data_IF_400528247445
#
_entry.id   IF_400528247445
#
_cell.length_a   1.000
_cell.length_b   1.000
_cell.length_c   1.000
_cell.angle_alpha   90.00
_cell.angle_beta   90.00
_cell.angle_gamma   90.00
#
_symmetry.space_group_name_H-M   'P 1'
#
loop_
_entity.id
_entity.type
_entity.pdbx_description
1 polymer ?
#
# COMPACT_ATOMS: atom_id res chain seq x y z
N UNK A 1 -28.09 4.54 -15.00
CA UNK A 1 -27.55 4.73 -13.77
C UNK A 1 -26.59 5.35 -13.57
N UNK A 2 -26.86 6.05 -12.13
CA UNK A 2 -25.55 7.43 -12.34
C UNK A 2 -24.83 6.51 -11.54
N UNK A 3 -23.25 6.82 -11.64
CA UNK A 3 -22.36 5.87 -11.01
C UNK A 3 -22.64 6.48 -9.41
N UNK A 4 -22.64 5.69 -8.54
CA UNK A 4 -22.65 6.50 -7.23
C UNK A 4 -21.34 6.29 -6.90
N UNK A 5 -20.32 6.56 -7.16
CA UNK A 5 -18.83 6.64 -6.74
C UNK A 5 -17.88 7.47 -7.48
N UNK A 6 -16.84 8.15 -7.10
CA UNK A 6 -15.91 8.97 -7.47
C UNK A 6 -15.37 8.54 -9.12
N UNK A 7 -15.59 9.25 -10.45
CA UNK A 7 -15.42 8.58 -11.07
C UNK A 7 -13.64 8.36 -11.44
N UNK A 8 -13.55 7.29 -11.87
CA UNK A 8 -12.15 6.95 -11.93
C UNK A 8 -11.46 8.02 -13.52
N UNK A 9 -11.98 7.95 -14.48
CA UNK A 9 -12.00 8.34 -15.36
C UNK A 9 -11.48 10.01 -14.85
N UNK A 10 -12.40 10.66 -14.25
CA UNK A 10 -11.87 11.95 -14.22
C UNK A 10 -11.14 12.37 -12.54
N UNK A 11 -10.48 11.24 -11.86
CA UNK A 11 -9.18 11.25 -11.58
C UNK A 11 -8.08 10.89 -12.00
N UNK A 12 -8.22 10.08 -13.24
CA UNK A 12 -7.40 9.75 -14.23
C UNK A 12 -6.96 11.20 -15.15
N UNK A 13 -7.95 11.92 -15.70
CA UNK A 13 -7.72 12.95 -16.16
C UNK A 13 -7.22 14.28 -14.80
N UNK A 14 -7.32 14.08 -13.94
CA UNK A 14 -6.99 15.25 -13.04
C UNK A 14 -5.44 14.94 -12.53
N UNK A 15 -5.14 13.71 -12.48
CA UNK A 15 -3.60 13.02 -12.08
C UNK A 15 -2.82 13.55 -13.46
N UNK A 16 -3.36 13.54 -15.02
CA UNK A 16 -2.79 13.99 -16.20
C UNK A 16 -2.41 15.39 -16.26
N UNK A 17 -3.46 15.88 -15.72
CA UNK A 17 -3.43 17.52 -15.96
C UNK A 17 -2.49 18.16 -14.78
N UNK A 18 -2.36 17.66 -13.69
CA UNK A 18 -1.46 18.12 -12.62
C UNK A 18 0.19 17.58 -13.13
N UNK A 19 0.15 16.22 -13.92
CA UNK A 19 1.56 15.94 -14.28
C UNK A 19 2.00 16.93 -15.72
N UNK A 20 1.50 17.24 -16.65
CA UNK A 20 1.50 17.64 -17.69
C UNK A 20 2.09 19.48 -16.94
N UNK A 21 0.93 20.05 -16.33
CA UNK A 21 1.62 21.57 -15.42
C UNK A 21 2.87 21.21 -14.96
N UNK A 22 2.96 20.17 -14.92
CA UNK A 22 4.49 19.80 -13.81
C UNK A 22 5.47 19.83 -15.42
N UNK A 23 5.50 19.21 -16.55
CA UNK A 23 5.83 18.84 -17.19
C UNK A 23 5.15 19.45 -19.25
N UNK A 24 5.68 20.58 -18.88
CA UNK A 24 5.19 21.50 -19.86
C UNK A 24 5.55 21.48 -21.24
N UNK A 25 4.85 20.50 -23.06
CA UNK A 25 5.90 20.32 -24.15
C UNK A 25 5.98 19.00 -24.08
N UNK A 26 5.65 18.19 -22.70
CA UNK A 26 6.00 16.90 -23.40
C UNK A 26 4.51 16.01 -23.16
N UNK A 27 3.65 16.47 -24.39
CA UNK A 27 2.14 15.65 -24.49
C UNK A 27 2.34 14.49 -25.08
N UNK A 28 3.61 14.85 -26.30
CA UNK A 28 3.93 13.87 -27.10
C UNK A 28 4.95 11.98 -26.23
N UNK A 29 4.88 12.34 -24.71
CA UNK A 29 5.27 11.42 -23.96
C UNK A 29 4.48 10.11 -23.61
N UNK A 30 3.22 10.69 -23.71
CA UNK A 30 1.64 9.85 -23.82
C UNK A 30 1.64 8.59 -24.51
N UNK A 31 1.27 7.50 -24.12
CA UNK A 31 0.93 6.25 -24.88
C UNK A 31 -0.55 6.72 -26.23
N UNK A 32 -0.10 6.46 -27.46
CA UNK A 32 -1.46 6.91 -28.23
C UNK A 32 -2.41 5.67 -27.75
N UNK A 33 -2.10 4.59 -27.27
CA UNK A 33 -3.11 3.32 -26.90
C UNK A 33 -4.13 3.59 -25.54
N UNK A 34 -3.31 4.11 -24.83
CA UNK A 34 -3.99 4.61 -23.40
C UNK A 34 -3.22 6.30 -22.81
N UNK A 35 -4.14 7.18 -22.81
CA UNK A 35 -3.89 8.44 -22.41
C UNK A 35 -3.54 8.61 -21.30
N UNK A 36 -3.10 7.75 -20.48
CA UNK A 36 -2.86 8.17 -18.64
C UNK A 36 -1.53 7.10 -18.92
N UNK A 37 -0.86 6.71 -19.38
CA UNK A 37 0.31 5.92 -19.83
C UNK A 37 1.34 6.86 -20.12
N UNK A 38 2.56 6.59 -19.89
CA UNK A 38 3.57 6.98 -20.56
C UNK A 38 4.09 6.04 -21.36
N UNK A 39 4.85 6.24 -22.55
CA UNK A 39 5.78 5.55 -23.87
C UNK A 39 6.81 4.89 -22.67
N UNK A 40 7.40 5.50 -22.12
CA UNK A 40 9.05 5.03 -21.59
C UNK A 40 8.29 5.20 -19.54
N UNK A 41 8.82 4.16 -19.12
CA UNK A 41 8.50 4.43 -17.13
C UNK A 41 9.32 5.41 -16.73
N UNK A 42 10.45 5.83 -17.40
CA UNK A 42 11.40 6.58 -16.90
C UNK A 42 11.21 8.10 -16.83
N UNK A 43 9.70 8.48 -17.73
CA UNK A 43 8.92 9.80 -17.78
C UNK A 43 8.32 9.73 -16.36
N UNK A 44 7.97 8.70 -16.20
CA UNK A 44 7.01 8.92 -14.77
C UNK A 44 7.74 8.48 -13.49
N UNK A 45 8.88 8.27 -13.95
CA UNK A 45 10.03 8.43 -12.28
C UNK A 45 10.62 9.79 -12.49
N UNK A 46 11.02 9.78 -11.00
CA UNK A 46 11.43 11.12 -10.53
C UNK A 46 13.18 11.25 -11.36
N UNK A 47 13.82 9.87 -11.15
CA UNK A 47 15.15 9.71 -10.81
C UNK A 47 15.34 8.21 -11.71
N UNK A 48 16.43 7.98 -12.61
CA UNK A 48 16.46 6.59 -13.18
C UNK A 48 16.86 5.83 -12.42
N UNK A 49 16.30 4.14 -12.45
CA UNK A 49 16.01 3.38 -11.46
C UNK A 49 17.04 2.49 -11.83
N UNK A 50 18.53 2.10 -10.57
CA UNK A 50 19.42 1.35 -10.32
C UNK A 50 18.81 0.28 -10.81
N UNK A 51 19.89 -1.02 -11.21
CA UNK A 51 19.54 -2.57 -11.41
C UNK A 51 19.18 -2.96 -10.42
N UNK A 52 19.82 -2.86 -9.51
CA UNK A 52 19.40 -3.25 -8.05
C UNK A 52 18.12 -3.45 -7.60
N UNK A 53 17.20 -2.05 -8.02
CA UNK A 53 16.19 -2.04 -7.69
C UNK A 53 14.69 -2.61 -9.13
N UNK A 54 15.43 -2.70 -9.72
CA UNK A 54 15.08 -3.13 -10.90
C UNK A 54 14.49 -4.52 -10.80
N UNK A 55 15.85 -5.15 -9.97
CA UNK A 55 15.96 -6.86 -9.93
C UNK A 55 15.03 -6.80 -8.72
N UNK A 56 14.88 -6.22 -7.93
CA UNK A 56 13.44 -6.35 -7.11
C UNK A 56 12.29 -6.24 -7.79
N UNK A 57 11.96 -5.83 -8.58
CA UNK A 57 10.46 -5.18 -8.87
C UNK A 57 10.46 -6.35 -10.32
N UNK A 58 11.19 -7.35 -10.61
CA UNK A 58 11.46 -8.19 -11.76
C UNK A 58 11.43 -9.70 -11.07
N UNK A 59 12.06 -9.44 -9.53
CA UNK A 59 11.98 -10.74 -8.60
C UNK A 59 10.47 -10.96 -7.86
N UNK A 60 9.66 -9.58 -7.86
CA UNK A 60 8.09 -9.72 -7.81
C UNK A 60 7.09 -10.50 -8.98
N UNK A 61 6.49 -10.06 -9.07
CA UNK A 61 5.14 -10.79 -10.23
C UNK A 61 5.70 -10.22 -11.83
N UNK A 62 6.55 -9.10 -11.53
CA UNK A 62 7.32 -8.90 -12.98
C UNK A 62 6.66 -7.89 -13.95
N UNK A 63 5.04 -7.93 -13.84
CA UNK A 63 4.06 -7.22 -14.48
C UNK A 63 4.30 -5.44 -14.32
N UNK A 64 4.91 -5.30 -12.87
CA UNK A 64 4.84 -3.73 -12.67
C UNK A 64 6.11 -2.89 -13.71
N UNK A 65 7.54 -3.54 -13.96
CA UNK A 65 8.18 -3.00 -15.30
C UNK A 65 7.77 -2.63 -16.40
N UNK A 66 7.04 -3.93 -16.87
CA UNK A 66 6.12 -4.03 -18.44
C UNK A 66 5.39 -3.05 -18.57
N UNK A 67 4.23 -2.82 -17.47
CA UNK A 67 3.47 -2.08 -17.81
C UNK A 67 2.92 -0.68 -16.82
N UNK A 68 2.73 -1.79 -15.59
CA UNK A 68 2.12 -0.58 -14.57
C UNK A 68 3.03 0.65 -14.40
N UNK A 69 4.36 0.52 -13.98
CA UNK A 69 5.19 1.45 -13.78
C UNK A 69 4.92 2.81 -14.79
N UNK A 70 4.72 2.49 -16.22
CA UNK A 70 4.50 3.77 -17.39
C UNK A 70 3.17 4.39 -17.12
N UNK A 71 2.33 3.85 -15.67
CA UNK A 71 0.85 4.36 -15.29
C UNK A 71 1.06 5.40 -14.57
N UNK A 72 0.53 6.82 -14.76
CA UNK A 72 0.48 7.95 -13.87
C UNK A 72 -0.32 7.78 -12.61
N UNK A 73 -1.37 6.94 -12.17
CA UNK A 73 -1.59 6.14 -11.42
C UNK A 73 -0.96 4.86 -10.32
N UNK A 74 0.10 4.26 -10.87
CA UNK A 74 0.61 3.37 -10.91
C UNK A 74 1.55 3.46 -9.01
N UNK A 75 0.74 2.83 -8.02
CA UNK A 75 1.26 2.22 -6.95
C UNK A 75 2.72 1.93 -7.04
N UNK A 76 3.06 1.51 -7.69
CA UNK A 76 4.37 0.51 -7.81
C UNK A 76 5.23 2.09 -8.25
N UNK A 77 5.07 2.72 -9.14
CA UNK A 77 6.17 4.30 -9.67
C UNK A 77 6.08 5.22 -8.62
N UNK A 78 4.93 5.06 -7.70
CA UNK A 78 5.10 5.64 -6.60
C UNK A 78 5.38 5.85 -5.16
N UNK A 79 5.67 4.38 -4.98
CA UNK A 79 6.48 3.68 -4.27
C UNK A 79 7.94 4.03 -4.74
N UNK A 80 7.92 3.67 -5.78
CA UNK A 80 9.93 3.85 -6.06
C UNK A 80 10.15 6.01 -5.91
N UNK A 81 8.86 6.52 -6.78
CA UNK A 81 9.29 7.77 -6.89
C UNK A 81 9.40 7.91 -4.68
N UNK A 82 8.82 7.73 -4.13
CA UNK A 82 8.74 8.10 -2.68
C UNK A 82 9.92 7.62 -2.04
N UNK A 83 10.36 5.90 -2.58
CA UNK A 83 12.22 5.89 -1.30
C UNK A 83 13.00 6.10 -2.43
N UNK A 84 12.93 5.70 -3.88
CA UNK A 84 14.50 6.32 -4.56
C UNK A 84 15.18 4.75 -4.77
N UNK A 85 16.38 5.33 -4.89
CA UNK A 85 17.45 4.15 -5.10
C UNK A 85 18.13 3.38 -4.40
N UNK A 86 17.99 4.92 -3.15
CA UNK A 86 19.32 5.08 -2.01
C UNK A 86 18.23 4.27 -0.39
N UNK A 87 18.96 4.53 1.13
CA UNK A 87 18.31 4.38 1.53
C UNK A 87 17.56 5.27 1.86
N UNK A 88 16.08 4.81 2.43
CA UNK A 88 14.54 6.31 3.18
C UNK A 88 15.43 6.75 4.29
N UNK A 89 15.03 8.02 4.64
CA UNK A 89 15.46 8.52 5.68
C UNK A 89 13.91 8.96 6.13
N UNK A 90 13.56 8.44 8.10
CA UNK A 90 12.78 9.49 8.53
C UNK A 90 12.53 9.84 9.58
N UNK A 91 11.65 10.87 9.83
CA UNK A 91 12.03 11.85 11.34
C UNK A 91 10.68 11.77 11.84
N UNK A 92 11.27 11.99 13.20
CA UNK A 92 10.23 12.00 14.26
C UNK A 92 9.97 13.69 14.97
N UNK A 93 10.82 14.39 14.38
CA UNK A 93 10.54 16.33 15.07
C UNK A 93 12.02 16.90 15.28
N UNK A 94 13.03 16.08 14.77
CA UNK A 94 14.33 16.91 14.99
C UNK A 94 15.26 16.01 13.99
N UNK A 95 15.57 17.40 13.18
CA UNK A 95 16.62 17.37 11.79
C UNK A 95 17.48 16.15 11.89
N UNK A 96 18.45 16.46 13.43
CA UNK A 96 20.06 15.25 13.47
C UNK A 96 19.54 13.88 13.62
N UNK A 97 18.10 13.79 13.95
CA UNK A 97 17.87 12.38 14.06
C UNK A 97 18.39 11.73 12.35
N UNK A 98 17.98 12.01 11.32
CA UNK A 98 18.44 11.66 10.00
C UNK A 98 19.28 10.61 9.92
N UNK A 99 20.75 10.52 10.15
CA UNK A 99 21.64 9.93 9.84
C UNK A 99 21.26 8.39 11.42
N UNK A 100 20.80 8.80 12.69
CA UNK A 100 20.46 7.44 13.12
C UNK A 100 18.73 6.93 12.55
N UNK A 101 18.31 7.05 11.01
CA UNK A 101 17.52 6.31 10.88
C UNK A 101 17.47 6.27 9.71
N UNK A 102 18.34 6.05 8.75
CA UNK A 102 18.53 5.46 7.33
C UNK A 102 17.96 3.90 7.61
N UNK A 103 17.26 3.72 7.08
CA UNK A 103 16.19 2.60 6.50
C UNK A 103 16.69 1.85 5.12
N UNK A 104 17.57 0.82 5.35
CA UNK A 104 17.67 0.01 3.78
C UNK A 104 16.14 -0.90 3.42
N UNK A 105 16.16 -0.40 2.31
CA UNK A 105 15.04 0.06 1.45
C UNK A 105 14.91 -1.57 0.49
N UNK A 106 13.74 -2.53 0.86
CA UNK A 106 13.55 -3.73 -0.29
C UNK A 106 11.96 -3.50 -0.54
N UNK A 107 12.18 -3.51 -1.86
CA UNK A 107 11.32 -3.33 -2.97
C UNK A 107 10.53 -5.12 -3.30
N UNK A 108 9.26 -4.68 -3.30
CA UNK A 108 8.56 -6.40 -3.66
C UNK A 108 8.51 -7.10 -2.53
N UNK A 109 9.06 -6.87 -1.49
CA UNK A 109 8.83 -8.08 -0.05
C UNK A 109 7.87 -9.12 -0.08
N UNK A 110 8.10 -10.23 -0.19
CA UNK A 110 7.23 -11.59 -0.87
C UNK A 110 7.63 -12.15 0.89
N UNK A 111 6.41 -12.53 0.92
CA UNK A 111 6.26 -13.07 2.18
C UNK A 111 5.57 -13.96 2.26
N UNK A 112 5.64 -15.27 2.93
CA UNK A 112 4.82 -16.73 3.20
C UNK A 112 3.22 -16.41 4.22
N UNK A 113 1.96 -16.48 2.83
CA UNK A 113 0.93 -16.04 3.80
C UNK A 113 0.73 -17.42 3.76
N UNK A 114 -0.56 -17.82 4.18
CA UNK A 114 -1.30 -19.15 4.50
C UNK A 114 -0.83 -20.33 3.51
N UNK A 115 -1.14 -20.10 2.19
CA UNK A 115 -0.28 -20.90 1.50
C UNK A 115 0.87 -20.58 0.92
N UNK A 116 1.64 -21.45 1.36
CA UNK A 116 3.25 -21.41 0.94
C UNK A 116 3.47 -20.77 -0.58
N UNK A 117 2.37 -21.39 -1.47
CA UNK A 117 2.30 -20.96 -3.46
C UNK A 117 2.37 -19.74 -2.92
N UNK A 118 1.82 -18.69 -2.54
CA UNK A 118 0.94 -17.83 -2.61
C UNK A 118 1.22 -16.63 -1.77
N UNK A 119 2.64 -16.32 -2.06
CA UNK A 119 3.17 -15.23 -1.31
C UNK A 119 2.10 -13.77 -1.24
N UNK A 120 2.51 -12.88 -0.27
CA UNK A 120 1.73 -11.62 0.30
C UNK A 120 3.06 -10.66 0.00
N UNK A 121 2.79 -10.06 -1.10
CA UNK A 121 3.69 -9.01 -1.93
C UNK A 121 2.92 -7.61 -0.96
N UNK A 122 4.60 -7.16 -0.53
CA UNK A 122 4.40 -5.36 -0.07
C UNK A 122 5.24 -5.12 -0.66
N UNK A 123 4.77 -3.71 -1.39
CA UNK A 123 5.19 -2.69 -1.82
C UNK A 123 6.43 -2.19 -1.56
N UNK A 124 6.97 -2.23 -0.29
CA UNK A 124 8.16 -2.09 0.19
C UNK A 124 8.28 -2.59 1.42
N UNK A 125 9.59 -2.65 2.20
CA UNK A 125 9.67 -2.78 3.49
C UNK A 125 11.45 -2.33 3.93
N UNK A 126 11.16 -1.11 4.87
CA UNK A 126 12.28 -0.25 5.52
C UNK A 126 13.04 -1.57 6.37
N UNK A 127 13.52 -1.73 7.18
CA UNK A 127 14.04 -2.48 7.67
C UNK A 127 15.81 -1.41 7.97
N UNK A 128 15.65 -1.85 9.46
CA UNK A 128 17.25 -1.26 10.75
C UNK A 128 16.99 -2.06 11.55
N UNK A 129 18.56 -2.26 12.26
CA UNK A 129 18.19 -2.77 13.76
C UNK A 129 16.98 -2.48 14.40
N UNK A 130 16.71 -3.86 14.88
CA UNK A 130 15.60 -3.63 15.92
C UNK A 130 13.93 -3.10 15.17
N UNK A 131 13.91 -2.78 14.09
CA UNK A 131 12.70 -2.23 13.52
C UNK A 131 12.40 -2.55 12.13
N UNK A 132 11.00 -2.77 11.44
CA UNK A 132 10.86 -2.86 10.30
C UNK A 132 9.29 -2.37 10.08
N UNK A 133 9.58 -1.29 8.88
CA UNK A 133 8.22 -0.69 8.36
C UNK A 133 7.69 -1.10 7.16
N UNK A 134 6.65 -1.98 6.96
CA UNK A 134 6.46 -2.38 5.69
C UNK A 134 5.25 -1.47 5.46
N UNK A 135 5.33 -1.79 3.77
CA UNK A 135 4.35 -0.66 3.54
C UNK A 135 3.16 -1.09 2.57
N UNK A 136 2.04 -1.25 2.67
CA UNK A 136 1.17 -1.77 1.40
C UNK A 136 0.99 -0.18 0.56
N UNK A 137 0.87 0.21 -0.65
CA UNK A 137 1.21 1.67 -1.19
C UNK A 137 0.01 1.24 -2.00
N UNK A 138 -1.10 2.30 -2.37
CA UNK A 138 -2.32 2.41 -3.00
C UNK A 138 -2.69 4.00 -3.55
N UNK A 139 -2.48 4.08 -4.62
CA UNK A 139 -2.44 5.31 -5.60
C UNK A 139 -4.02 5.68 -6.01
N UNK A 140 -4.44 4.82 -6.95
CA UNK A 140 -6.14 4.96 -7.09
C UNK A 140 -7.22 3.99 -6.35
N UNK A 141 -6.63 2.49 -6.03
CA UNK A 141 -6.98 1.34 -6.17
C UNK A 141 -8.11 1.66 -5.09
N UNK A 142 -8.36 2.32 -3.88
CA UNK A 142 -8.65 2.53 -2.78
C UNK A 142 -10.38 2.84 -3.12
N UNK A 143 -9.87 3.70 -4.16
CA UNK A 143 -11.41 4.58 -4.87
C UNK A 143 -12.60 3.70 -5.46
N UNK A 144 -11.54 2.20 -6.14
CA UNK A 144 -12.42 1.30 -6.59
C UNK A 144 -13.28 0.62 -5.32
N UNK A 145 -14.55 0.87 -5.19
CA UNK A 145 -15.88 0.05 -4.94
C UNK A 145 -15.63 -1.62 -4.84
N UNK A 146 -14.70 -2.27 -5.15
CA UNK A 146 -14.22 -3.70 -5.79
C UNK A 146 -13.27 -4.35 -5.09
N UNK A 147 -13.07 -4.56 -3.77
CA UNK A 147 -11.52 -5.83 -3.39
C UNK A 147 -11.92 -6.72 -4.06
N UNK A 148 -10.62 -7.66 -3.75
CA UNK A 148 -10.58 -9.23 -4.15
C UNK A 148 -11.41 -9.61 -3.01
N UNK A 149 -11.77 -10.69 -2.65
CA UNK A 149 -12.32 -11.54 -1.57
C UNK A 149 -11.55 -12.02 -0.80
N UNK A 150 -11.96 -12.28 0.58
CA UNK A 150 -10.76 -13.33 0.94
C UNK A 150 -10.79 -14.94 1.17
N UNK A 151 -9.97 -15.94 0.50
CA UNK A 151 -9.93 -17.18 0.16
C UNK A 151 -10.42 -18.10 1.38
N UNK A 152 -11.36 -18.77 1.16
CA UNK A 152 -12.24 -19.61 2.30
C UNK A 152 -11.25 -20.21 3.42
N UNK A 153 -10.16 -20.40 2.79
CA UNK A 153 -9.64 -21.50 3.62
C UNK A 153 -8.71 -20.44 4.55
N UNK A 154 -8.70 -19.06 4.86
CA UNK A 154 -8.02 -18.45 5.95
C UNK A 154 -9.27 -18.37 7.19
N UNK A 155 -10.56 -18.74 6.71
CA UNK A 155 -11.63 -19.07 7.87
C UNK A 155 -11.79 -20.14 8.34
N UNK A 156 -11.76 -21.30 7.03
CA UNK A 156 -12.21 -22.46 7.29
C UNK A 156 -10.72 -23.72 7.69
N UNK A 157 -9.69 -23.45 7.65
CA UNK A 157 -8.69 -24.40 7.10
C UNK A 157 -7.99 -24.27 8.85
N UNK A 158 -8.27 -24.28 9.87
CA UNK A 158 -7.03 -24.56 11.11
C UNK A 158 -6.19 -24.96 10.48
N UNK A 159 -5.92 -26.31 10.18
CA UNK A 159 -5.05 -27.17 9.81
C UNK A 159 -3.33 -26.72 9.33
N UNK A 160 -4.02 -25.13 8.52
CA UNK A 160 -3.06 -24.61 7.53
C UNK A 160 -2.25 -23.96 8.64
N UNK A 161 -2.87 -23.37 9.73
CA UNK A 161 -2.12 -22.49 10.45
C UNK A 161 -1.07 -23.08 11.40
N UNK A 162 0.02 -22.41 12.07
CA UNK A 162 1.34 -22.98 12.65
C UNK A 162 1.13 -22.98 13.99
N UNK A 163 -0.06 -22.21 14.63
CA UNK A 163 -0.91 -21.28 15.64
C UNK A 163 -1.95 -21.70 15.64
N UNK A 164 -2.65 -21.83 16.70
CA UNK A 164 -3.98 -21.84 17.06
C UNK A 164 -4.25 -20.58 17.73
N UNK A 165 -3.85 -19.89 18.47
CA UNK A 165 -4.11 -18.81 18.72
C UNK A 165 -3.94 -17.81 17.49
N UNK A 166 -3.02 -17.77 16.79
CA UNK A 166 -3.28 -17.21 15.33
C UNK A 166 -4.67 -17.27 14.79
N UNK A 167 -5.18 -18.58 14.40
CA UNK A 167 -6.31 -18.83 13.76
C UNK A 167 -7.64 -18.31 14.96
N UNK A 168 -7.59 -18.36 16.27
CA UNK A 168 -8.31 -18.04 16.80
C UNK A 168 -8.33 -16.13 16.67
N UNK A 169 -7.66 -15.58 16.97
CA UNK A 169 -7.35 -14.00 16.77
C UNK A 169 -7.66 -13.83 15.50
N UNK A 170 -7.36 -14.60 14.65
CA UNK A 170 -7.66 -13.89 13.01
C UNK A 170 -8.99 -14.86 12.91
N UNK A 171 -9.51 -15.50 13.51
CA UNK A 171 -11.26 -15.93 13.42
C UNK A 171 -11.77 -14.55 14.25
N UNK A 172 -11.75 -13.75 15.09
CA UNK A 172 -12.09 -13.09 15.77
C UNK A 172 -12.32 -11.61 14.90
N UNK A 173 -11.81 -11.49 13.33
CA UNK A 173 -12.02 -10.46 12.61
C UNK A 173 -12.96 -11.30 11.43
N UNK A 174 -12.97 -12.08 11.69
CA UNK A 174 -14.68 -12.80 10.80
C UNK A 174 -15.76 -11.60 10.26
N UNK A 175 -15.79 -10.64 11.16
CA UNK A 175 -17.20 -9.91 11.39
C UNK A 175 -16.60 -8.64 10.08
N UNK A 176 -15.37 -8.36 10.12
CA UNK A 176 -14.91 -7.50 8.81
C UNK A 176 -15.54 -8.07 7.44
N UNK A 177 -15.64 -9.20 7.30
CA UNK A 177 -16.34 -9.69 5.86
C UNK A 177 -17.94 -10.59 5.80
N UNK A 178 -18.14 -10.40 4.94
CA UNK A 178 -20.04 -11.14 5.16
C UNK A 178 -19.73 -12.41 5.15
N UNK A 179 -20.81 -12.89 5.84
CA UNK A 179 -20.90 -14.71 6.69
C UNK A 179 -21.02 -15.22 5.46
N UNK A 180 -21.71 -15.53 4.29
CA UNK A 180 -21.37 -16.08 3.04
C UNK A 180 -20.65 -16.12 2.48
N UNK A 181 -19.79 -17.28 2.39
CA UNK A 181 -18.95 -17.23 1.26
C UNK A 181 -19.85 -17.75 -0.15
N UNK A 182 -18.79 -16.59 -1.27
CA UNK A 182 -19.40 -16.83 -2.50
C UNK A 182 -17.97 -17.42 -3.07
N UNK A 183 -18.10 -17.81 -4.37
CA UNK A 183 -16.92 -19.12 -5.40
C UNK A 183 -15.44 -18.33 -5.48
N UNK A 184 -15.31 -17.42 -4.51
CA UNK A 184 -14.32 -16.79 -4.84
C UNK A 184 -13.73 -16.53 -3.15
N UNK A 185 -14.66 -16.36 -2.21
CA UNK A 185 -14.28 -16.66 -0.59
C UNK A 185 -15.27 -15.47 -0.40
N UNK A 186 -14.69 -14.47 0.73
CA UNK A 186 -15.58 -13.77 1.81
C UNK A 186 -15.35 -12.68 1.57
N UNK A 187 -16.49 -11.99 0.98
CA UNK A 187 -16.69 -10.91 0.66
C UNK A 187 -15.67 -9.78 1.68
N UNK A 188 -15.06 -8.70 1.56
CA UNK A 188 -14.98 -7.97 2.83
C UNK A 188 -16.14 -6.46 2.90
N UNK A 189 -16.73 -6.22 4.10
CA UNK A 189 -17.83 -5.47 4.34
C UNK A 189 -17.18 -4.09 3.81
N UNK A 190 -15.89 -3.48 4.37
CA UNK A 190 -15.86 -2.43 3.60
C UNK A 190 -15.38 -2.28 2.23
N UNK A 191 -15.66 -0.96 1.30
CA UNK A 191 -16.11 -0.65 0.60
C UNK A 191 -14.98 0.17 -0.02
N UNK A 192 -13.65 0.88 0.80
CA UNK A 192 -12.80 1.37 0.15
C UNK A 192 -11.34 0.94 0.96
N UNK A 193 -11.63 0.19 1.55
CA UNK A 193 -10.08 -0.29 2.47
C UNK A 193 -10.26 -2.19 2.04
N UNK A 194 -9.21 -2.10 1.00
CA UNK A 194 -8.99 -3.92 1.08
C UNK A 194 -8.42 -4.74 2.01
N UNK A 195 -9.29 -5.04 2.93
CA UNK A 195 -9.32 -5.63 4.19
C UNK A 195 -8.63 -7.16 3.97
N UNK A 196 -8.96 -7.82 2.68
CA UNK A 196 -8.45 -9.23 2.44
C UNK A 196 -7.09 -8.95 2.20
N UNK A 197 -6.33 -8.13 1.62
CA UNK A 197 -5.13 -8.00 1.21
C UNK A 197 -4.27 -7.69 2.36
N UNK A 198 -5.22 -6.75 3.67
CA UNK A 198 -4.48 -6.26 4.36
C UNK A 198 -4.33 -7.31 5.59
N UNK A 199 -5.20 -8.27 5.63
CA UNK A 199 -5.22 -9.22 6.37
C UNK A 199 -4.16 -10.21 6.30
N UNK A 200 -4.14 -10.77 5.10
CA UNK A 200 -2.98 -11.17 3.93
C UNK A 200 -1.60 -10.74 4.71
N UNK A 201 -1.71 -9.52 4.31
CA UNK A 201 -0.20 -8.86 5.17
C UNK A 201 0.05 -9.13 6.39
N UNK A 202 -0.92 -8.75 7.38
CA UNK A 202 -0.64 -9.13 8.78
C UNK A 202 -0.40 -10.46 9.16
N UNK A 203 -1.31 -11.38 8.66
CA UNK A 203 -0.46 -12.97 8.79
C UNK A 203 0.59 -12.89 8.11
N UNK A 204 0.82 -13.05 7.16
CA UNK A 204 2.32 -13.36 6.74
C UNK A 204 3.54 -12.61 7.11
N UNK A 205 3.52 -11.38 7.39
CA UNK A 205 4.32 -10.87 8.92
C UNK A 205 4.60 -11.66 10.03
N UNK A 206 3.24 -11.72 10.65
CA UNK A 206 3.20 -12.94 11.83
C UNK A 206 4.47 -14.24 11.70
N UNK A 207 3.51 -14.99 10.52
CA UNK A 207 4.68 -16.04 9.75
C UNK A 207 5.76 -15.68 9.53
N UNK A 208 6.28 -14.72 8.90
CA UNK A 208 7.80 -14.68 8.73
C UNK A 208 8.38 -13.96 10.13
N UNK A 209 8.05 -13.68 11.17
CA UNK A 209 8.71 -13.17 12.34
C UNK A 209 8.71 -14.63 13.04
N UNK A 210 7.64 -15.43 13.30
CA UNK A 210 8.47 -16.51 13.93
C UNK A 210 8.24 -18.09 13.64
N UNK A 211 7.86 -18.14 12.15
CA UNK A 211 8.18 -19.55 11.72
C UNK A 211 8.88 -20.02 10.61
N UNK A 212 8.75 -19.12 9.58
CA UNK A 212 9.52 -18.94 8.05
C UNK A 212 10.66 -18.34 8.04
N UNK A 213 11.58 -16.72 9.28
CA UNK A 213 12.33 -16.59 9.58
C UNK A 213 12.58 -15.43 8.21
N UNK A 214 11.63 -15.26 7.38
CA UNK A 214 11.56 -14.65 6.17
C UNK A 214 11.69 -12.81 6.62
N UNK A 215 11.24 -12.66 7.56
CA UNK A 215 11.78 -11.33 8.26
C UNK A 215 13.22 -11.33 9.20
N UNK A 216 13.73 -10.50 9.69
CA UNK A 216 15.07 -10.17 10.76
C UNK A 216 14.29 -10.30 11.68
N UNK A 217 15.18 -10.84 12.86
CA UNK A 217 14.57 -11.17 14.19
C UNK A 217 14.53 -9.18 14.77
N UNK A 218 13.69 -8.57 15.57
CA UNK A 218 13.53 -7.13 15.43
C UNK A 218 12.18 -7.41 16.57
N UNK A 219 12.42 -6.19 17.36
CA UNK A 219 11.63 -5.51 18.11
C UNK A 219 10.22 -4.98 17.91
N UNK A 220 10.93 -4.09 16.77
CA UNK A 220 9.11 -3.20 16.28
C UNK A 220 8.81 -3.83 15.31
N UNK A 221 7.93 -3.58 14.63
CA UNK A 221 6.99 -3.75 13.86
C UNK A 221 5.79 -2.77 13.07
N UNK A 222 5.73 -2.80 11.97
CA UNK A 222 4.60 -1.59 11.55
C UNK A 222 4.21 -1.74 10.19
N UNK A 223 3.03 -2.21 9.41
CA UNK A 223 2.65 -2.34 8.66
C UNK A 223 1.65 -0.99 8.12
N UNK A 224 2.30 -0.16 7.78
CA UNK A 224 1.62 1.11 7.00
C UNK A 224 1.03 0.87 5.54
N UNK A 225 -0.62 0.83 5.84
CA UNK A 225 -1.02 1.12 4.52
C UNK A 225 -1.30 2.91 4.26
N UNK A 226 -0.33 2.79 2.75
CA UNK A 226 -0.14 4.28 2.24
C UNK A 226 -1.07 5.06 1.30
N UNK A 227 -1.62 5.28 1.00
CA UNK A 227 -2.56 6.26 0.32
C UNK A 227 -2.52 7.27 -0.50
N UNK A 228 -2.32 7.55 -1.69
CA UNK A 228 -2.69 9.11 -2.77
C UNK A 228 -3.56 9.23 -2.50
N UNK A 229 -3.85 11.07 -1.61
CA UNK A 229 -5.06 11.27 -1.58
C UNK A 229 -4.83 12.90 -2.51
N UNK A 230 -6.28 13.57 -2.50
CA UNK A 230 -6.75 14.50 -3.55
C UNK A 230 -6.32 15.90 -1.98
N UNK A 231 -5.95 16.73 -2.12
CA UNK A 231 -5.52 17.66 -1.16
C UNK A 231 -6.62 19.25 -1.64
N UNK A 232 -7.11 19.17 -2.78
CA UNK A 232 -7.69 20.19 -3.54
C UNK A 232 -8.81 20.00 -4.18
N UNK A 233 -10.36 20.83 -4.18
CA UNK A 233 -11.25 20.51 -4.40
C UNK A 233 -11.24 20.99 -6.43
N UNK A 234 -10.38 21.87 -6.28
CA UNK A 234 -10.06 22.20 -7.91
C UNK A 234 -9.22 21.16 -8.89
N UNK A 235 -9.06 19.98 -8.23
CA UNK A 235 -8.38 18.59 -8.66
C UNK A 235 -9.18 18.04 -9.65
N UNK A 236 -10.81 18.55 -9.52
CA UNK A 236 -11.59 18.21 -10.16
C UNK A 236 -12.40 19.75 -10.92
N UNK A 237 -13.05 19.81 -12.17
CA UNK A 237 -13.59 20.57 -12.45
C UNK A 237 -15.02 20.17 -12.16
N UNK A 238 -15.59 19.12 -11.67
CA UNK A 238 -16.55 19.04 -11.25
C UNK A 238 -16.81 19.28 -9.44
N UNK A 239 -17.02 20.06 -8.75
CA UNK A 239 -17.36 19.90 -7.60
C UNK A 239 -18.34 18.94 -6.60
N UNK A 240 -18.92 17.97 -7.32
CA UNK A 240 -20.01 16.72 -6.96
C UNK A 240 -18.99 15.65 -6.61
N UNK A 241 -17.58 15.81 -7.58
CA UNK A 241 -17.09 14.72 -7.99
C UNK A 241 -15.79 14.71 -6.53
N UNK A 242 -15.32 15.99 -5.95
CA UNK A 242 -14.91 16.30 -4.79
C UNK A 242 -15.28 15.72 -3.23
N UNK A 243 -16.82 16.23 -3.44
CA UNK A 243 -17.65 15.66 -2.72
C UNK A 243 -17.65 14.14 -2.25
N UNK A 244 -17.92 13.52 -3.12
CA UNK A 244 -17.91 11.70 -3.72
C UNK A 244 -16.53 11.32 -3.07
N UNK A 245 -15.40 12.01 -3.55
CA UNK A 245 -13.70 12.01 -2.71
C UNK A 245 -13.89 12.27 -1.62
N UNK A 246 -14.38 13.29 -1.25
CA UNK A 246 -13.75 13.36 0.58
C UNK A 246 -14.96 12.33 1.40
N UNK A 247 -16.09 11.96 0.68
CA UNK A 247 -17.03 10.82 1.28
C UNK A 247 -16.21 9.99 1.29
N UNK A 248 -15.39 9.59 0.02
CA UNK A 248 -14.87 8.27 -0.15
C UNK A 248 -13.64 8.06 1.65
N UNK A 249 -12.77 9.26 1.20
CA UNK A 249 -11.57 9.58 2.35
C UNK A 249 -12.10 8.95 3.79
N UNK A 250 -12.85 9.47 4.07
CA UNK A 250 -13.64 9.34 5.64
C UNK A 250 -14.27 8.25 5.42
N UNK A 251 -14.99 7.77 4.83
CA UNK A 251 -15.23 6.21 5.07
C UNK A 251 -14.30 5.03 5.07
N UNK A 252 -12.92 5.36 3.99
CA UNK A 252 -12.00 4.88 4.18
C UNK A 252 -11.47 5.06 5.84
N UNK A 253 -10.65 6.15 6.05
CA UNK A 253 -10.67 6.16 7.65
C UNK A 253 -11.41 5.38 8.60
N UNK A 254 -12.51 5.27 8.06
CA UNK A 254 -13.46 4.89 9.13
C UNK A 254 -13.06 2.97 9.26
N UNK A 255 -13.40 2.64 8.04
CA UNK A 255 -13.15 0.98 7.87
C UNK A 255 -11.56 1.18 8.62
N UNK A 256 -10.95 1.78 8.05
CA UNK A 256 -9.04 0.93 8.36
C UNK A 256 -9.53 1.32 10.30
N UNK A 257 -10.14 2.22 10.99
CA UNK A 257 -10.17 2.40 12.68
C UNK A 257 -10.46 0.73 12.82
N UNK A 258 -12.03 0.77 12.27
CA UNK A 258 -12.54 -0.54 12.25
C UNK A 258 -11.75 -1.71 11.97
N UNK A 259 -10.84 -1.60 11.14
CA UNK A 259 -9.76 -2.55 11.08
C UNK A 259 -9.14 -3.03 12.14
N UNK A 260 -8.13 -2.08 12.23
CA UNK A 260 -7.09 -1.84 13.57
C UNK A 260 -7.85 -1.88 15.09
N UNK A 261 -9.02 -1.49 14.92
CA UNK A 261 -9.32 -1.94 16.44
C UNK A 261 -10.08 -3.42 16.60
N UNK A 262 -9.82 -4.27 15.46
CA UNK A 262 -10.41 -5.87 15.58
C UNK A 262 -8.79 -6.28 15.33
N UNK A 263 -7.96 -5.89 15.47
CA UNK A 263 -6.38 -6.53 15.51
C UNK A 263 -5.73 -6.73 16.73
N UNK A 264 -6.90 -6.04 17.81
CA UNK A 264 -5.99 -6.06 18.99
C UNK A 264 -5.65 -7.48 19.72
N UNK A 265 -5.99 -8.25 19.90
CA UNK A 265 -5.90 -9.32 20.21
C UNK A 265 -4.53 -10.12 19.70
N UNK A 266 -4.38 -9.81 18.20
CA UNK A 266 -3.11 -10.28 17.48
C UNK A 266 -2.32 -9.49 17.90
N UNK A 267 -2.01 -7.88 17.92
CA UNK A 267 -1.38 -7.04 18.09
C UNK A 267 -0.56 -7.12 19.85
N UNK A 268 -1.71 -7.70 20.62
CA UNK A 268 -1.17 -8.65 22.05
C UNK A 268 -0.01 -9.40 21.95
N UNK A 269 -0.74 -10.89 20.72
CA UNK A 269 0.26 -11.89 20.58
C UNK A 269 1.50 -11.79 19.80
N UNK A 270 1.80 -10.64 19.40
CA UNK A 270 3.09 -9.99 18.96
C UNK A 270 3.61 -9.91 20.06
N UNK A 271 3.19 -8.69 20.97
CA UNK A 271 3.70 -7.99 22.01
C UNK A 271 4.15 -9.38 23.05
N UNK A 272 3.28 -10.37 23.68
CA UNK A 272 3.97 -11.82 24.68
C UNK A 272 4.77 -11.96 24.11
N UNK A 273 5.40 -11.95 22.83
CA UNK A 273 6.80 -12.83 21.65
C UNK A 273 7.58 -11.68 21.80
N UNK A 274 7.57 -10.65 22.94
CA UNK A 274 8.75 -9.53 22.37
C UNK A 274 8.49 -9.02 21.38
N UNK A 275 7.65 -8.21 20.62
CA UNK A 275 7.65 -7.70 19.28
C UNK A 275 6.25 -6.51 19.49
N UNK A 276 7.14 -5.20 19.17
CA UNK A 276 5.75 -4.45 19.26
C UNK A 276 5.23 -4.35 17.79
N UNK A 277 3.77 -4.41 17.62
CA UNK A 277 3.26 -4.23 16.21
C UNK A 277 2.36 -3.16 16.30
N UNK A 278 1.84 -2.56 14.92
CA UNK A 278 1.04 -2.08 14.94
C UNK A 278 0.44 -1.51 13.69
N UNK A 279 -0.48 -1.35 13.19
CA UNK A 279 -0.98 -1.08 11.82
C UNK A 279 -1.50 0.61 11.37
N UNK A 280 -1.11 1.26 10.60
CA UNK A 280 -1.48 2.58 10.86
C UNK A 280 -1.55 3.13 8.86
N UNK A 281 -2.69 4.06 8.84
CA UNK A 281 -2.91 4.19 7.69
C UNK A 281 -2.11 6.01 7.21
N UNK A 282 -1.67 6.17 6.24
CA UNK A 282 -0.99 7.52 6.50
C UNK A 282 -1.44 7.65 4.81
N UNK A 283 -1.65 9.00 4.36
CA UNK A 283 -1.69 9.73 2.87
C UNK A 283 -0.17 9.88 2.75
N UNK A 284 0.37 9.74 1.07
CA UNK A 284 1.47 10.18 0.82
C UNK A 284 1.75 11.23 0.91
N UNK A 285 1.25 12.47 1.39
CA UNK A 285 1.70 13.91 1.89
C UNK A 285 2.02 13.48 3.29
N UNK A 286 1.49 12.86 4.14
CA UNK A 286 2.07 12.19 5.25
C UNK A 286 3.27 11.76 5.66
N UNK A 287 3.73 11.16 4.76
CA UNK A 287 4.87 9.90 4.37
C UNK A 287 5.67 11.03 3.98
N UNK A 288 5.71 11.83 2.95
CA UNK A 288 6.55 12.88 2.98
C UNK A 288 7.08 13.68 3.63
N UNK A 289 5.90 13.97 4.31
CA UNK A 289 6.50 15.31 5.35
C UNK A 289 7.56 14.40 6.67
N UNK A 290 6.87 13.33 6.65
CA UNK A 290 8.23 12.66 7.49
C UNK A 290 9.40 12.22 7.06
N UNK A 291 9.68 12.27 5.56
CA UNK A 291 10.45 12.32 5.12
C UNK A 291 11.58 12.85 4.29
N UNK A 292 11.15 14.13 4.34
CA UNK A 292 12.00 15.55 4.60
C UNK A 292 12.37 15.02 2.63
N UNK A 293 11.82 14.48 2.10
CA UNK A 293 12.02 14.79 0.45
C UNK A 293 11.98 16.21 0.12
N UNK A 294 12.53 16.29 -1.36
CA UNK A 294 12.61 17.49 -2.04
C UNK A 294 11.05 18.07 -2.68
N UNK A 295 11.11 19.41 -3.06
CA UNK A 295 10.16 20.39 -2.96
C UNK A 295 9.73 19.43 -4.52
N UNK A 296 10.15 18.72 -5.79
CA UNK A 296 10.28 18.26 -6.17
C UNK A 296 9.07 17.09 -6.54
N UNK A 297 9.37 15.87 -5.57
CA UNK A 297 8.74 15.06 -5.21
C UNK A 297 7.47 15.13 -5.05
N UNK A 298 7.31 16.27 -4.06
CA UNK A 298 6.04 16.81 -3.03
C UNK A 298 5.54 17.53 -4.39
N UNK A 299 5.94 18.30 -5.14
CA UNK A 299 5.04 18.79 -6.60
C UNK A 299 4.52 17.48 -7.35
N UNK A 300 5.43 16.34 -7.55
CA UNK A 300 5.22 15.39 -7.99
C UNK A 300 3.77 14.58 -8.06
N UNK A 301 3.34 14.46 -6.22
CA UNK A 301 2.69 13.52 -5.58
C UNK A 301 1.47 14.41 -4.84
N UNK A 302 1.54 15.78 -4.59
CA UNK A 302 0.60 16.21 -4.08
C UNK A 302 -0.02 17.79 -4.13
#
# INVERSE_FOLDING_TARGET
MMERGVSMTKVYEGIKRHWMRLNPGKEALFSEENPYYLQDLGDNLIEPMYDRVRRSYQAGAGRELDKDMRALHSSAAMTYNLFGNGPAYLFDGEPYDIMRRAYTVTYEKQLTALNPIAKAHLDACLSRRGELILFEMKMTEWLANSHDPLPASYLSSEKKYPDWDLFVGLKMTRDLFHTEAGEKGYAPRAKHLDTAQLFKHVYAIYNALFYTGELPLTERVKLCLCVWTISKPSFFDDPAQYNLYATAEKELREEFEAFRARLGDLIGMMEDRGVWFDVELLTVRELISRMHKNDQLKRYLC
#
